data_IF_081596322404
#
_entry.id   IF_081596322404
#
_cell.length_a   1.000
_cell.length_b   1.000
_cell.length_c   1.000
_cell.angle_alpha   90.00
_cell.angle_beta   90.00
_cell.angle_gamma   90.00
#
_symmetry.space_group_name_H-M   'P 1'
#
loop_
_entity.id
_entity.type
_entity.pdbx_description
1 polymer ?
#
# COMPACT_ATOMS: atom_id res chain seq x y z
N UNK A 1 -2.24 -1.82 13.05
CA UNK A 1 -2.75 -2.60 12.05
C UNK A 1 -1.11 -3.92 12.04
N UNK A 2 -1.34 -5.41 12.41
CA UNK A 2 -0.24 -5.53 12.01
C UNK A 2 0.15 -6.20 10.72
N UNK A 3 1.16 -6.63 10.30
CA UNK A 3 1.96 -6.68 8.82
C UNK A 3 1.17 -8.00 8.23
N UNK A 4 0.31 -9.21 9.50
CA UNK A 4 -0.03 -9.90 8.73
C UNK A 4 -1.43 -10.08 8.38
N UNK A 5 -2.23 -8.16 9.23
CA UNK A 5 -3.64 -7.83 8.72
C UNK A 5 -3.66 -7.34 7.97
N UNK A 6 -2.60 -6.92 7.49
CA UNK A 6 -1.96 -5.97 6.12
C UNK A 6 -2.65 -6.83 4.60
N UNK A 7 -1.49 -7.86 4.66
CA UNK A 7 -1.92 -8.88 3.92
C UNK A 7 -3.18 -9.15 3.33
N UNK A 8 -3.53 -9.86 4.84
CA UNK A 8 -4.92 -10.27 4.73
C UNK A 8 -6.27 -9.38 3.68
N UNK A 9 -6.38 -8.22 4.09
CA UNK A 9 -6.91 -6.85 3.52
C UNK A 9 -6.56 -6.26 2.37
N UNK A 10 -5.16 -6.54 1.83
CA UNK A 10 -4.75 -5.89 0.76
C UNK A 10 -5.53 -6.98 -0.87
N UNK A 11 -5.95 -8.03 -0.78
CA UNK A 11 -6.23 -8.71 -1.91
C UNK A 11 -5.30 -9.03 -3.01
N UNK A 12 -4.08 -9.09 -2.49
CA UNK A 12 -3.04 -8.93 -3.61
C UNK A 12 -2.91 -10.29 -4.31
N UNK A 13 -3.51 -10.16 -5.39
CA UNK A 13 -3.76 -11.45 -6.24
C UNK A 13 -2.43 -11.90 -7.58
N UNK A 14 -1.73 -11.16 -7.56
CA UNK A 14 -0.35 -10.99 -8.46
C UNK A 14 0.62 -12.00 -7.57
N UNK A 15 1.17 -12.25 -6.72
CA UNK A 15 1.58 -12.66 -6.06
C UNK A 15 1.58 -13.11 -4.74
N UNK A 16 1.79 -14.29 -3.97
CA UNK A 16 2.10 -14.82 -2.47
C UNK A 16 2.39 -13.76 -1.74
N UNK A 17 1.85 -12.74 -0.95
CA UNK A 17 2.95 -11.80 0.19
C UNK A 17 2.60 -12.26 1.37
N UNK A 18 4.23 -12.15 1.92
CA UNK A 18 4.57 -12.52 3.08
C UNK A 18 5.16 -11.82 3.98
N UNK A 19 4.97 -11.45 5.24
CA UNK A 19 4.96 -10.39 6.34
C UNK A 19 6.55 -10.40 5.99
N UNK A 20 7.26 -11.66 5.83
CA UNK A 20 9.03 -10.75 5.86
C UNK A 20 9.28 -10.10 4.18
N UNK A 21 8.56 -10.30 3.58
CA UNK A 21 8.90 -9.24 2.41
C UNK A 21 8.14 -7.56 2.68
N UNK A 22 7.13 -7.40 3.35
CA UNK A 22 6.72 -6.44 4.01
C UNK A 22 7.85 -5.73 4.43
N UNK A 23 8.14 -6.81 5.66
CA UNK A 23 9.10 -6.06 6.75
C UNK A 23 10.75 -5.28 5.81
N UNK A 24 11.09 -6.16 4.74
CA UNK A 24 12.06 -5.76 3.46
C UNK A 24 11.44 -4.70 3.32
N UNK A 25 10.58 -3.96 2.95
CA UNK A 25 10.28 -3.03 2.22
C UNK A 25 10.12 -1.61 3.25
N UNK A 26 9.58 -2.06 4.48
CA UNK A 26 9.62 -0.75 5.11
C UNK A 26 11.12 -0.75 5.93
N UNK A 27 12.02 -1.80 6.18
CA UNK A 27 12.99 -1.10 6.05
C UNK A 27 13.82 -0.89 4.88
N UNK A 28 13.66 -0.20 3.73
CA UNK A 28 14.15 0.06 2.71
C UNK A 28 15.49 -0.95 1.86
N UNK A 29 15.58 -2.10 2.31
CA UNK A 29 15.92 -3.37 1.69
C UNK A 29 15.40 -3.66 0.40
N UNK A 30 14.68 -3.75 0.36
CA UNK A 30 13.86 -4.07 -1.25
C UNK A 30 12.71 -2.64 -1.34
N UNK A 31 12.81 -2.21 -3.01
CA UNK A 31 11.32 -1.82 -3.10
C UNK A 31 10.17 -2.85 -3.50
N UNK A 32 9.12 -2.12 -3.23
CA UNK A 32 8.20 -3.01 -3.44
C UNK A 32 7.38 -2.87 -4.82
N UNK A 33 7.01 -4.01 -5.60
CA UNK A 33 6.79 -3.57 -6.75
C UNK A 33 5.20 -2.89 -7.31
N UNK A 34 5.31 -1.86 -8.14
CA UNK A 34 4.09 -1.19 -8.35
C UNK A 34 2.36 -1.67 -8.89
N UNK A 35 2.35 -2.72 -8.60
CA UNK A 35 1.00 -3.41 -8.38
C UNK A 35 0.64 -3.46 -6.94
N UNK A 36 1.98 -3.73 -5.93
CA UNK A 36 1.70 -3.69 -4.61
C UNK A 36 1.72 -2.53 -4.13
N UNK A 37 2.28 -1.17 -4.48
CA UNK A 37 1.58 -0.07 -4.01
C UNK A 37 0.59 0.49 -4.49
N UNK A 38 0.12 0.02 -5.41
CA UNK A 38 -1.02 0.23 -6.37
C UNK A 38 -2.78 -0.51 -5.16
N UNK A 39 -1.90 -1.45 -4.77
CA UNK A 39 -3.29 -2.23 -4.08
C UNK A 39 -3.16 -1.45 -2.59
N UNK A 40 -2.00 -0.84 -2.16
CA UNK A 40 -1.77 -0.30 -1.37
C UNK A 40 -2.81 1.10 -1.50
N UNK A 41 -2.46 1.92 -2.20
CA UNK A 41 -3.02 3.33 -2.50
C UNK A 41 -4.70 2.93 -2.32
N UNK A 42 -4.82 2.14 -3.09
CA UNK A 42 -6.57 1.88 -3.49
C UNK A 42 -7.00 1.08 -1.99
N UNK A 43 -6.23 0.38 -0.85
CA UNK A 43 -6.76 0.20 0.16
C UNK A 43 -6.85 1.53 0.83
N UNK A 44 -5.62 2.27 1.08
CA UNK A 44 -6.35 3.72 1.66
C UNK A 44 -6.66 4.47 1.16
N UNK A 45 -7.33 4.42 -0.19
CA UNK A 45 -7.99 5.80 -1.08
C UNK A 45 -7.22 6.61 -0.75
N UNK A 46 -5.94 6.48 -1.70
CA UNK A 46 -5.23 7.57 -1.64
C UNK A 46 -4.98 7.58 -2.85
N UNK A 47 -3.87 8.97 -3.81
CA UNK A 47 -2.92 8.86 -5.35
C UNK A 47 -2.14 8.24 -4.94
N UNK A 48 -1.04 7.32 -5.82
CA UNK A 48 -0.28 6.58 -5.68
C UNK A 48 0.66 7.34 -5.37
N UNK A 49 1.03 8.91 -6.02
CA UNK A 49 2.02 9.37 -5.90
C UNK A 49 2.28 9.68 -4.50
N UNK A 50 1.34 9.65 -3.53
CA UNK A 50 1.51 9.85 -1.97
C UNK A 50 2.33 8.74 -1.30
N UNK A 51 1.89 7.42 -2.06
CA UNK A 51 2.80 6.23 -1.51
C UNK A 51 4.59 6.49 -2.26
N UNK A 52 4.90 7.11 -3.54
CA UNK A 52 6.05 6.85 -3.98
C UNK A 52 6.92 8.34 -3.78
N UNK A 53 6.12 9.27 -3.70
CA UNK A 53 7.25 10.89 -3.18
C UNK A 53 6.91 10.58 -1.79
N UNK A 54 7.95 10.23 -0.91
CA UNK A 54 8.23 10.79 0.00
C UNK A 54 8.38 11.89 0.71
N UNK A 55 8.54 13.15 0.07
CA UNK A 55 8.04 14.47 0.11
C UNK A 55 6.94 15.01 0.29
N UNK A 56 6.08 14.06 -0.20
CA UNK A 56 4.92 14.26 0.21
C UNK A 56 3.95 14.03 1.30
N UNK A 57 3.45 14.83 2.18
CA UNK A 57 2.23 14.33 3.41
C UNK A 57 0.75 13.33 3.06
N UNK A 58 0.67 12.41 3.80
CA UNK A 58 -0.44 11.89 3.74
C UNK A 58 -1.47 13.09 4.11
N UNK A 59 -2.69 12.82 3.12
CA UNK A 59 -3.41 13.80 3.49
C UNK A 59 -4.13 13.72 4.50
N UNK A 60 -4.56 15.11 5.10
CA UNK A 60 -5.91 15.19 6.41
C UNK A 60 -7.16 14.41 6.16
N UNK A 61 -7.40 14.01 4.73
CA UNK A 61 -8.67 13.64 4.31
C UNK A 61 -9.09 12.82 3.40
N UNK A 62 -9.51 11.76 3.52
CA UNK A 62 -9.65 11.14 1.88
C UNK A 62 -9.95 12.04 1.06
N UNK A 63 -9.11 11.82 -0.22
CA UNK A 63 -9.66 12.86 -1.29
C UNK A 63 -10.69 12.56 -1.88
N UNK A 64 -11.21 11.26 -1.90
CA UNK A 64 -12.37 11.06 -2.60
C UNK A 64 -13.57 10.01 -2.37
N UNK A 65 -14.55 10.05 -2.37
CA UNK A 65 -15.04 9.25 -1.94
C UNK A 65 -15.25 8.10 -2.45
N UNK A 66 -15.37 6.37 -2.00
CA UNK A 66 -15.36 5.61 -2.64
C UNK A 66 -16.12 5.13 -3.21
N UNK A 67 -15.65 5.14 -4.57
CA UNK A 67 -16.62 5.11 -5.42
C UNK A 67 -16.92 3.40 -5.57
N UNK A 68 -17.86 2.18 -4.92
CA UNK A 68 -17.92 0.77 -4.90
C UNK A 68 -18.69 0.87 -6.70
N UNK A 69 -17.50 0.05 -7.14
CA UNK A 69 -18.17 -0.63 -8.38
C UNK A 69 -18.71 -1.98 -8.54
#
# INVERSE_FOLDING_TARGET
MSQTGIVERLDYQESPLYAAQISNFEQGKREPPLQLLLAYARLANIPLEILADDELDLPAQLPAPRTRR
#
